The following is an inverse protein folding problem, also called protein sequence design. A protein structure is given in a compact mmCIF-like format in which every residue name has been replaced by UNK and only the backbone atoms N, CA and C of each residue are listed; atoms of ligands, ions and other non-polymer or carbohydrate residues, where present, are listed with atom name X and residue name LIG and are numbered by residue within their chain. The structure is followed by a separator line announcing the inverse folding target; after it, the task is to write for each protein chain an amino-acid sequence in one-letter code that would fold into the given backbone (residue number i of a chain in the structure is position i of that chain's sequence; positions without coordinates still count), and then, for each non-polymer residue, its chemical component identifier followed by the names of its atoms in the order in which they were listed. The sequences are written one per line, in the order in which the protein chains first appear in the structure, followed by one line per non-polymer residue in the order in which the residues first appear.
data_IF_932882733847
#
_entry.id   IF_932882733847
#
_cell.length_a   1.000
_cell.length_b   1.000
_cell.length_c   1.000
_cell.angle_alpha   90.00
_cell.angle_beta   90.00
_cell.angle_gamma   90.00
#
_symmetry.space_group_name_H-M   'P 1'
#
loop_
_entity.id
_entity.type
_entity.pdbx_description
1 polymer ?
#
# COMPACT_ATOMS: atom_id res chain seq x y z
N UNK A 1 -10.55 -9.38 -36.13
CA UNK A 1 -10.99 -10.00 -37.31
C UNK A 1 -11.67 -11.35 -36.21
N UNK A 2 -11.41 -11.77 -34.54
CA UNK A 2 -12.44 -12.83 -34.20
C UNK A 2 -13.37 -11.75 -33.65
N UNK A 3 -13.64 -10.83 -33.57
CA UNK A 3 -14.60 -9.94 -32.73
C UNK A 3 -15.92 -9.61 -33.78
N UNK A 4 -15.77 -9.42 -35.18
CA UNK A 4 -16.49 -9.85 -36.03
C UNK A 4 -16.61 -11.18 -36.90
N UNK A 5 -15.90 -12.06 -36.47
CA UNK A 5 -16.06 -13.41 -36.85
C UNK A 5 -17.34 -14.43 -35.87
N UNK A 6 -16.96 -13.91 -34.46
CA UNK A 6 -17.12 -14.48 -33.07
C UNK A 6 -16.66 -14.91 -33.06
N UNK A 7 -16.86 -15.33 -31.26
CA UNK A 7 -15.58 -16.21 -30.18
C UNK A 7 -16.04 -17.45 -29.93
N UNK A 8 -17.18 -18.03 -30.44
CA UNK A 8 -17.19 -19.52 -30.38
C UNK A 8 -17.16 -20.25 -31.41
N UNK A 9 -16.11 -20.01 -32.67
CA UNK A 9 -14.85 -20.11 -33.41
C UNK A 9 -13.86 -20.40 -32.90
N UNK A 10 -13.65 -20.11 -31.81
CA UNK A 10 -12.64 -20.12 -30.95
C UNK A 10 -12.50 -21.57 -30.40
N UNK A 11 -11.73 -22.43 -30.57
CA UNK A 11 -11.58 -23.80 -29.76
C UNK A 11 -10.47 -23.84 -28.68
N UNK A 12 -11.63 -23.84 -27.33
CA UNK A 12 -10.81 -24.09 -26.32
C UNK A 12 -9.40 -25.46 -26.13
N UNK A 13 -9.05 -25.00 -25.66
CA UNK A 13 -7.31 -25.40 -25.69
C UNK A 13 -6.76 -25.78 -24.39
N UNK A 14 -6.36 -26.94 -24.09
CA UNK A 14 -4.98 -26.88 -22.98
C UNK A 14 -4.12 -25.84 -23.01
N UNK A 15 -3.11 -25.50 -22.21
CA UNK A 15 -2.04 -25.38 -22.66
C UNK A 15 -1.07 -26.18 -22.47
N UNK A 16 -0.09 -25.86 -23.84
CA UNK A 16 0.70 -26.87 -24.48
C UNK A 16 2.12 -27.40 -23.42
N UNK A 17 1.80 -27.50 -22.57
CA UNK A 17 3.04 -27.78 -21.52
C UNK A 17 3.15 -29.45 -20.96
N UNK A 18 4.53 -30.07 -21.21
CA UNK A 18 4.62 -31.29 -21.01
C UNK A 18 4.92 -32.07 -19.59
N UNK A 19 4.79 -30.35 -18.83
CA UNK A 19 5.05 -31.16 -17.46
C UNK A 19 4.00 -29.83 -16.45
N UNK A 20 3.26 -30.78 -15.83
CA UNK A 20 2.77 -29.81 -15.23
C UNK A 20 3.51 -30.03 -13.57
N UNK A 21 3.82 -28.17 -13.52
CA UNK A 21 4.39 -27.62 -12.20
C UNK A 21 3.59 -27.46 -11.19
N UNK A 22 3.70 -27.89 -9.71
CA UNK A 22 3.04 -28.11 -8.52
C UNK A 22 2.91 -25.95 -8.95
N UNK A 23 1.89 -25.59 -8.73
CA UNK A 23 1.46 -24.20 -8.27
C UNK A 23 1.24 -23.99 -6.71
N UNK A 24 1.63 -22.32 -6.48
CA UNK A 24 1.60 -22.19 -5.22
C UNK A 24 2.01 -21.05 -4.98
N UNK A 25 1.88 -20.23 -3.87
CA UNK A 25 2.68 -19.26 -3.24
C UNK A 25 4.12 -19.25 -3.11
N UNK A 26 4.77 -18.32 -3.66
CA UNK A 26 6.00 -18.26 -3.25
C UNK A 26 6.07 -17.81 -1.59
N UNK A 27 7.48 -17.47 -1.02
CA UNK A 27 7.78 -17.28 0.12
C UNK A 27 7.36 -15.88 0.66
N UNK A 28 7.52 -14.53 -0.32
CA UNK A 28 7.24 -13.53 0.00
C UNK A 28 5.32 -13.77 -0.28
N UNK A 29 4.76 -13.92 -1.30
CA UNK A 29 3.82 -14.08 -1.00
C UNK A 29 2.91 -14.94 0.09
N UNK A 30 3.40 -15.49 0.67
CA UNK A 30 2.93 -16.74 2.27
C UNK A 30 3.05 -15.26 3.03
N UNK A 31 4.03 -14.60 3.08
CA UNK A 31 4.23 -13.73 4.12
C UNK A 31 3.15 -12.70 3.90
N UNK A 32 2.88 -12.30 3.18
CA UNK A 32 2.15 -11.17 2.62
C UNK A 32 0.79 -11.60 3.17
N UNK A 33 0.24 -12.74 2.87
CA UNK A 33 -1.23 -13.21 3.24
C UNK A 33 -1.01 -13.42 4.29
N UNK A 34 -0.22 -13.82 5.22
CA UNK A 34 -0.14 -14.04 6.78
C UNK A 34 -0.45 -12.67 7.14
N UNK A 35 0.05 -11.44 7.25
CA UNK A 35 0.16 -10.29 7.37
C UNK A 35 -0.86 -9.79 7.34
N UNK A 36 -1.41 -9.70 6.28
CA UNK A 36 -2.97 -9.30 6.14
C UNK A 36 -4.00 -9.81 6.82
N UNK A 37 -3.88 -11.51 7.04
CA UNK A 37 -4.79 -11.93 7.75
C UNK A 37 -4.56 -11.53 9.52
N UNK A 38 -3.63 -11.57 9.83
CA UNK A 38 -3.15 -11.79 11.04
C UNK A 38 -3.95 -9.83 11.64
N UNK A 39 -3.57 -8.73 10.14
CA UNK A 39 -4.13 -7.82 10.60
C UNK A 39 -5.52 -7.53 10.31
N UNK A 40 -6.31 -8.12 9.81
CA UNK A 40 -7.93 -8.54 9.46
C UNK A 40 -7.96 -9.54 11.03
N UNK A 41 -7.76 -10.42 11.57
CA UNK A 41 -8.13 -10.78 12.84
C UNK A 41 -7.94 -9.72 14.25
N UNK A 42 -6.68 -8.63 13.84
CA UNK A 42 -6.89 -7.43 15.03
C UNK A 42 -8.18 -6.85 14.26
N UNK A 43 -8.92 -7.13 13.52
CA UNK A 43 -10.27 -5.95 13.27
C UNK A 43 -9.69 -4.48 12.54
N UNK A 44 -8.27 -5.07 11.75
CA UNK A 44 -7.90 -4.06 10.52
C UNK A 44 -8.89 -4.27 9.27
N UNK A 45 -9.20 -3.41 8.82
CA UNK A 45 -9.93 -3.50 7.00
C UNK A 45 -8.83 -3.17 5.88
N UNK A 46 -8.76 -3.86 5.00
CA UNK A 46 -7.82 -3.87 4.14
C UNK A 46 -8.01 -2.04 2.66
N UNK A 47 -7.24 -1.17 2.94
CA UNK A 47 -7.72 -0.40 2.04
C UNK A 47 -6.87 -0.86 0.42
N UNK A 48 -7.24 -0.28 -0.80
CA UNK A 48 -6.25 -0.38 -1.91
C UNK A 48 -6.45 1.37 -2.27
N UNK A 49 -5.42 1.47 -2.48
CA UNK A 49 -5.65 3.41 -2.95
C UNK A 49 -4.62 3.27 -4.08
N UNK A 50 -4.62 4.64 -5.08
CA UNK A 50 -4.33 5.07 -6.39
C UNK A 50 -2.47 4.63 -5.77
N UNK A 51 -2.00 4.68 -6.94
CA UNK A 51 -0.32 4.80 -6.47
C UNK A 51 0.19 5.92 -7.28
N UNK A 52 -0.50 6.84 -6.98
CA UNK A 52 -0.85 8.64 -7.42
C UNK A 52 -1.21 9.48 -6.18
N UNK A 53 -0.75 10.60 -6.10
CA UNK A 53 -1.17 11.21 -4.81
C UNK A 53 -0.67 12.62 -5.39
N UNK A 54 -1.16 13.96 -4.53
CA UNK A 54 -1.34 14.90 -4.97
C UNK A 54 -0.06 15.98 -4.26
N UNK A 55 0.84 16.72 -5.19
CA UNK A 55 1.74 17.69 -4.27
C UNK A 55 1.29 18.09 -3.27
N UNK A 56 0.37 18.74 -3.18
CA UNK A 56 -0.61 19.03 -1.61
C UNK A 56 -0.92 17.98 -0.88
N UNK A 57 -0.80 17.10 -1.09
CA UNK A 57 -0.81 15.87 0.34
C UNK A 57 0.72 15.82 1.23
N UNK A 58 1.46 16.07 0.35
CA UNK A 58 2.92 16.44 1.46
C UNK A 58 3.04 17.42 2.14
N UNK A 59 2.06 18.61 1.80
CA UNK A 59 2.13 20.22 2.78
C UNK A 59 1.27 19.20 3.40
N UNK A 60 -0.03 18.94 3.44
CA UNK A 60 -0.78 18.45 4.31
C UNK A 60 0.01 17.33 5.40
N UNK A 61 0.91 16.61 4.94
CA UNK A 61 1.47 16.03 5.84
C UNK A 61 2.45 16.84 6.68
N UNK A 62 2.90 18.00 6.33
CA UNK A 62 3.87 18.82 6.60
C UNK A 62 5.59 18.44 6.98
N UNK A 63 5.95 17.46 5.99
CA UNK A 63 6.84 16.91 5.62
C UNK A 63 7.85 18.39 4.95
N UNK A 64 9.13 18.35 5.80
CA UNK A 64 10.12 19.44 5.53
C UNK A 64 9.94 20.01 3.99
N UNK A 65 10.39 20.78 3.41
CA UNK A 65 11.23 21.55 1.92
C UNK A 65 11.80 20.15 1.41
N UNK A 66 13.13 19.64 2.11
CA UNK A 66 13.72 18.80 1.94
C UNK A 66 13.90 17.56 2.41
N UNK A 67 12.09 16.96 2.86
CA UNK A 67 12.37 15.69 3.09
C UNK A 67 12.10 14.99 1.58
N UNK A 68 12.90 13.34 1.70
CA UNK A 68 12.75 12.26 0.96
C UNK A 68 11.46 11.83 -0.11
N UNK A 69 10.67 12.10 1.01
CA UNK A 69 9.55 12.08 0.56
C UNK A 69 9.15 12.90 -0.77
N UNK A 70 9.54 14.43 -0.67
CA UNK A 70 9.13 15.28 -1.91
C UNK A 70 10.01 14.56 -3.20
N UNK A 71 10.90 14.30 -3.16
CA UNK A 71 11.61 13.94 -4.02
C UNK A 71 10.53 12.35 -5.05
N UNK A 72 9.76 13.27 -5.64
CA UNK A 72 8.68 11.86 -6.28
C UNK A 72 8.78 12.26 -7.81
N UNK A 73 8.58 10.82 -8.36
CA UNK A 73 8.19 11.09 -9.77
C UNK A 73 6.97 11.47 -10.25
N UNK A 74 7.17 12.58 -11.16
CA UNK A 74 6.17 13.36 -11.89
C UNK A 74 5.58 12.84 -12.77
N UNK A 75 4.26 12.54 -12.79
CA UNK A 75 3.93 11.39 -13.88
C UNK A 75 3.39 12.18 -15.12
N UNK A 76 3.52 12.49 -16.89
CA UNK A 76 4.11 12.91 -17.89
C UNK A 76 2.18 13.29 -17.91
N UNK A 77 1.58 12.26 -18.23
CA UNK A 77 0.33 12.44 -18.56
C UNK A 77 -0.67 12.05 -17.21
N UNK A 78 -0.51 12.78 -16.26
CA UNK A 78 -1.68 12.49 -15.00
C UNK A 78 -3.42 12.33 -15.62
N UNK A 79 -3.95 11.59 -14.96
CA UNK A 79 -5.37 11.19 -14.97
C UNK A 79 -6.08 12.81 -14.45
N UNK A 80 -5.26 13.47 -13.99
CA UNK A 80 -5.41 14.76 -13.18
C UNK A 80 -4.73 15.16 -12.52
N UNK A 81 -4.78 16.64 -12.16
CA UNK A 81 -3.36 17.62 -11.38
C UNK A 81 -3.39 17.38 -9.84
N UNK A 82 -4.18 16.54 -9.63
CA UNK A 82 -4.00 15.92 -8.09
C UNK A 82 -3.75 14.42 -7.89
N UNK A 83 -3.25 14.14 -9.25
CA UNK A 83 -2.66 13.22 -9.38
C UNK A 83 -1.37 12.52 -9.97
N UNK A 84 -0.76 13.69 -9.65
CA UNK A 84 0.34 14.10 -10.69
C UNK A 84 1.96 13.10 -10.36
N UNK A 85 1.83 12.81 -8.91
CA UNK A 85 3.22 12.41 -8.52
C UNK A 85 2.61 10.72 -8.16
N UNK A 86 4.00 9.89 -8.90
CA UNK A 86 4.04 8.31 -7.67
C UNK A 86 4.39 8.55 -6.46
N UNK A 87 3.14 7.80 -5.64
CA UNK A 87 3.75 8.40 -4.01
C UNK A 87 5.23 7.39 -3.49
N UNK A 88 5.41 8.56 -2.67
CA UNK A 88 7.12 8.58 -1.75
C UNK A 88 6.13 7.31 -0.53
N UNK A 89 4.98 7.63 0.11
CA UNK A 89 4.91 7.32 1.11
C UNK A 89 3.03 6.25 1.05
N UNK A 90 2.70 6.04 1.82
CA UNK A 90 1.06 5.58 1.75
C UNK A 90 0.38 6.29 2.99
N UNK A 91 1.34 7.08 3.68
CA UNK A 91 0.35 8.19 4.52
C UNK A 91 -0.45 8.89 4.45
N UNK A 92 -0.02 9.70 3.22
CA UNK A 92 -1.37 10.37 2.42
C UNK A 92 -2.24 9.98 2.28
N UNK A 93 -2.35 9.06 1.47
CA UNK A 93 -3.45 8.22 1.25
C UNK A 93 -4.77 7.59 2.32
N UNK A 94 -3.98 7.14 3.28
CA UNK A 94 -4.39 6.36 4.60
C UNK A 94 -5.21 7.43 5.34
N UNK A 95 -4.01 8.86 5.60
CA UNK A 95 -5.38 10.03 6.21
C UNK A 95 -6.33 10.33 5.70
N UNK A 96 -6.42 10.45 4.30
CA UNK A 96 -7.12 10.98 3.34
C UNK A 96 -8.81 9.91 3.69
N UNK A 97 -8.41 8.37 3.30
CA UNK A 97 -9.78 7.56 3.59
C UNK A 97 -10.15 7.27 5.39
N UNK A 98 -9.16 7.77 6.52
CA UNK A 98 -9.43 7.76 7.73
C UNK A 98 -10.35 9.09 7.97
N UNK A 99 -10.18 10.56 7.21
CA UNK A 99 -11.09 11.51 6.98
C UNK A 99 -12.59 11.75 6.29
N UNK A 100 -12.38 10.37 5.18
CA UNK A 100 -13.30 10.48 4.62
C UNK A 100 -14.31 10.00 5.60
N UNK A 101 -13.66 8.40 5.87
CA UNK A 101 -14.33 7.78 7.09
C UNK A 101 -15.27 8.34 8.14
N UNK A 102 -14.60 9.18 8.55
CA UNK A 102 -15.11 10.54 9.69
C UNK A 102 -16.21 11.22 9.09
N UNK A 103 -16.03 12.05 8.21
CA UNK A 103 -16.87 12.44 7.34
C UNK A 103 -18.60 11.77 6.88
N UNK A 104 -18.36 10.59 6.62
CA UNK A 104 -19.85 9.85 6.97
C UNK A 104 -20.26 9.18 8.17
N UNK A 105 -19.26 9.81 9.07
CA UNK A 105 -19.79 8.89 10.43
C UNK A 105 -19.37 8.09 11.05
N UNK A 106 -17.84 7.48 10.77
CA UNK A 106 -17.48 6.25 11.43
C UNK A 106 -16.70 6.91 12.37
N UNK A 107 -16.94 6.46 13.09
CA UNK A 107 -16.03 7.54 14.72
C UNK A 107 -14.97 6.52 15.46
N UNK A 108 -15.16 5.48 14.97
CA UNK A 108 -13.49 4.65 14.94
C UNK A 108 -13.67 3.10 13.96
N UNK A 109 -11.73 3.20 14.06
CA UNK A 109 -11.76 1.89 12.77
C UNK A 109 -10.15 2.20 12.70
N UNK A 110 -9.86 0.80 12.37
CA UNK A 110 -8.50 0.15 11.69
C UNK A 110 -8.59 -0.37 10.46
N UNK A 111 -7.49 0.64 9.83
CA UNK A 111 -7.32 0.83 8.18
C UNK A 111 -5.75 0.43 7.70
N UNK A 112 -5.51 -0.74 7.13
CA UNK A 112 -4.11 -0.99 6.85
C UNK A 112 -4.44 -0.97 5.26
N UNK A 113 -3.15 -0.97 4.44
CA UNK A 113 -2.42 -1.16 3.31
C UNK A 113 -1.20 -1.63 3.11
N UNK A 114 -1.30 -2.80 2.02
CA UNK A 114 -0.08 -3.22 2.23
C UNK A 114 0.26 -3.11 0.16
N UNK A 115 0.98 -2.30 0.00
CA UNK A 115 1.35 -1.54 -1.39
C UNK A 115 2.68 -1.08 -1.48
N UNK A 116 2.96 -1.04 -3.10
CA UNK A 116 4.38 -0.43 -3.15
C UNK A 116 4.42 1.50 -2.85
N UNK A 117 5.58 1.77 -2.40
CA UNK A 117 5.92 2.93 -2.79
C UNK A 117 6.80 3.07 -3.68
N UNK A 118 6.94 4.28 -4.64
CA UNK A 118 8.33 4.35 -5.50
C UNK A 118 8.97 5.57 -5.26
N UNK A 119 10.44 5.05 -4.83
CA UNK A 119 11.40 6.05 -4.54
C UNK A 119 12.57 6.38 -5.56
N UNK A 120 12.67 7.23 -6.49
CA UNK A 120 13.66 7.03 -7.22
C UNK A 120 14.87 7.44 -6.72
N UNK A 121 15.76 7.41 -8.12
CA UNK A 121 17.03 7.63 -7.43
C UNK A 121 17.95 8.31 -7.86
N UNK A 122 17.46 9.65 -8.89
CA UNK A 122 17.37 10.44 -9.59
C UNK A 122 16.48 11.26 -10.70
N UNK A 123 16.37 12.39 -10.61
CA UNK A 123 15.63 13.19 -11.51
C UNK A 123 16.26 13.85 -12.48
N UNK A 124 15.49 14.31 -13.91
CA UNK A 124 14.67 12.71 -14.14
C UNK A 124 15.29 11.25 -14.39
N UNK A 125 14.26 10.73 -13.93
CA UNK A 125 14.75 9.22 -14.27
C UNK A 125 15.55 9.08 -15.69
N UNK A 126 17.06 8.44 -15.04
CA UNK A 126 17.66 7.19 -15.83
C UNK A 126 17.45 5.96 -16.17
N UNK A 127 17.22 5.46 -14.85
CA UNK A 127 16.67 3.84 -14.53
C UNK A 127 15.65 3.80 -13.57
N UNK A 128 15.03 2.54 -13.21
CA UNK A 128 13.58 2.61 -12.51
C UNK A 128 13.93 2.59 -11.50
N UNK A 129 12.27 3.27 -10.70
CA UNK A 129 12.61 3.72 -9.69
C UNK A 129 12.86 2.58 -8.48
N UNK A 130 13.23 2.22 -6.94
CA UNK A 130 12.85 1.59 -6.20
C UNK A 130 12.33 1.12 -5.60
N UNK A 131 11.03 0.44 -5.89
CA UNK A 131 9.74 -0.01 -5.89
C UNK A 131 10.17 -0.84 -4.50
N UNK A 132 9.21 -0.39 -3.39
CA UNK A 132 9.16 -1.23 -2.01
C UNK A 132 7.96 -1.03 -1.58
N UNK A 133 7.60 -2.79 -1.18
CA UNK A 133 6.14 -2.94 -0.68
C UNK A 133 6.61 -2.33 0.67
N UNK A 134 5.30 -1.79 0.72
CA UNK A 134 5.27 -0.97 2.53
C UNK A 134 3.93 -0.92 3.54
N UNK A 135 4.27 -1.64 4.48
CA UNK A 135 2.65 -1.70 5.17
C UNK A 135 2.46 -0.21 5.75
N UNK A 136 1.19 0.42 5.44
CA UNK A 136 0.50 1.52 6.55
C UNK A 136 -0.32 1.23 7.55
N UNK A 137 -0.37 1.22 8.52
CA UNK A 137 -1.85 0.75 9.28
C UNK A 137 -1.93 1.92 9.97
N UNK A 138 -3.38 2.68 9.85
CA UNK A 138 -3.95 3.66 10.22
C UNK A 138 -5.46 3.45 11.61
N UNK A 139 -4.94 3.73 12.66
CA UNK A 139 -6.07 3.53 13.80
C UNK A 139 -6.51 5.09 13.79
N UNK A 140 -8.05 5.29 14.06
CA UNK A 140 -8.89 6.28 14.61
C UNK A 140 -10.06 6.10 15.53
N UNK A 141 -10.47 7.17 16.56
CA UNK A 141 -11.27 7.04 17.79
C UNK A 141 -11.00 7.11 18.42
N UNK A 142 -11.90 7.39 19.79
CA UNK A 142 -11.81 7.62 20.78
C UNK A 142 -11.41 6.36 21.42
N UNK A 143 -11.44 5.14 21.41
CA UNK A 143 -10.86 3.70 21.86
C UNK A 143 -9.66 3.26 21.34
N UNK A 144 -9.29 3.67 20.21
CA UNK A 144 -7.81 3.63 19.66
C UNK A 144 -6.58 4.81 20.58
N UNK A 145 -5.35 3.87 20.83
CA UNK A 145 -4.14 4.41 21.54
C UNK A 145 -3.31 3.70 21.25
N UNK A 146 -2.43 4.73 21.78
CA UNK A 146 -0.93 4.15 21.44
C UNK A 146 -0.72 2.67 21.68
N UNK A 147 -1.37 2.31 22.95
CA UNK A 147 -1.19 0.68 23.01
C UNK A 147 -1.40 -0.34 22.15
N UNK A 148 -2.85 0.27 21.50
CA UNK A 148 -3.48 -0.56 20.71
C UNK A 148 -2.86 -0.68 19.23
N UNK A 149 -2.32 0.64 18.79
CA UNK A 149 -0.83 0.83 17.85
C UNK A 149 0.41 -0.30 18.13
N UNK A 150 0.80 -0.18 19.30
CA UNK A 150 1.92 -0.89 19.85
C UNK A 150 1.45 -2.39 19.86
N UNK A 151 0.05 -2.97 19.90
CA UNK A 151 0.05 -4.34 20.38
C UNK A 151 -0.46 -4.51 18.86
N UNK A 152 -1.01 -3.82 17.92
CA UNK A 152 -0.95 -4.31 16.51
C UNK A 152 0.54 -4.90 15.89
N UNK A 153 1.67 -3.78 16.20
CA UNK A 153 3.16 -3.66 15.89
C UNK A 153 3.58 -5.27 16.60
N UNK A 154 3.01 -5.89 17.65
CA UNK A 154 3.84 -7.23 18.23
C UNK A 154 3.04 -8.12 17.65
N UNK A 155 1.63 -7.61 17.24
CA UNK A 155 1.04 -9.31 16.27
C UNK A 155 1.59 -8.78 14.76
N UNK A 156 1.96 -8.07 14.20
CA UNK A 156 2.67 -7.95 13.12
C UNK A 156 4.30 -8.49 13.17
N UNK A 157 4.99 -8.63 14.18
CA UNK A 157 5.99 -9.00 14.12
C UNK A 157 6.02 -10.64 14.94
N UNK A 158 5.30 -10.80 15.78
CA UNK A 158 4.66 -12.38 15.60
C UNK A 158 4.70 -13.39 14.62
N UNK A 159 3.70 -12.31 13.48
CA UNK A 159 3.18 -12.77 13.08
C UNK A 159 4.45 -13.57 11.51
N UNK A 160 5.31 -12.59 11.24
CA UNK A 160 6.77 -12.53 10.36
C UNK A 160 7.46 -13.03 11.48
N UNK A 161 7.74 -13.52 12.55
CA UNK A 161 9.09 -14.04 13.34
C UNK A 161 9.95 -13.20 13.89
N UNK A 162 9.36 -12.21 13.61
CA UNK A 162 10.62 -11.08 14.20
C UNK A 162 10.19 -10.56 14.87
N UNK A 163 11.53 -9.97 15.90
CA UNK A 163 11.52 -9.20 17.45
C UNK A 163 11.25 -7.81 17.38
N UNK A 164 10.53 -6.56 17.47
CA UNK A 164 10.26 -5.33 17.37
C UNK A 164 11.10 -4.60 19.10
N UNK A 165 11.92 -3.83 18.98
CA UNK A 165 12.35 -3.23 20.08
C UNK A 165 12.11 -1.76 19.99
N UNK A 166 11.23 -0.90 21.17
CA UNK A 166 11.00 0.14 21.22
C UNK A 166 11.80 1.16 22.02
N UNK A 167 11.84 2.16 21.29
CA UNK A 167 12.28 3.51 22.25
C UNK A 167 11.70 4.60 22.01
N UNK A 168 11.86 5.20 22.97
CA UNK A 168 11.20 6.75 24.00
C UNK A 168 11.93 7.62 22.52
N UNK A 169 10.91 8.48 21.62
CA UNK A 169 11.70 9.68 21.32
C UNK A 169 11.70 10.72 22.11
N UNK A 170 13.16 11.11 22.44
CA UNK A 170 13.41 12.17 23.59
C UNK A 170 13.20 13.96 21.94
N UNK A 171 12.12 14.58 22.98
CA UNK A 171 11.70 15.56 22.15
C UNK A 171 12.59 16.32 22.00
#
# INVERSE_FOLDING_TARGET
VIRMYGYDHIKSTFMPSAQVTAGGYNKEQKGELALKRTLCTMGAYECMHYSFFSPSDLDLLKFPADAKERFAIQIMNPINIDLSLMRTTLAASMLNAISRNEKQGILDGRLFEVANIFIPKNLPLTEYPDERKTLCVGTFGAKESFYTMKGIANGIADSLDVAFTYEPIQK
#
